data_IF_468954183941
#
_entry.id   IF_468954183941
#
_cell.length_a   1.000
_cell.length_b   1.000
_cell.length_c   1.000
_cell.angle_alpha   90.00
_cell.angle_beta   90.00
_cell.angle_gamma   90.00
#
_symmetry.space_group_name_H-M   'P 1'
#
loop_
_entity.id
_entity.type
_entity.pdbx_description
1 polymer ?
#
# COMPACT_ATOMS: atom_id res chain seq x y z
N UNK A 1 17.82 -10.07 2.86
CA UNK A 1 17.39 -11.76 2.40
C UNK A 1 16.88 -11.34 0.76
N UNK A 2 17.39 -12.56 0.14
CA UNK A 2 17.25 -12.60 -1.19
C UNK A 2 16.02 -13.24 -1.54
N UNK A 3 15.29 -12.58 -2.53
CA UNK A 3 13.74 -13.08 -3.20
C UNK A 3 14.25 -12.87 -4.24
N UNK A 4 14.44 -14.25 -4.68
CA UNK A 4 14.55 -15.23 -5.86
C UNK A 4 12.95 -14.42 -7.05
N UNK A 5 13.23 -13.64 -7.82
CA UNK A 5 12.09 -13.24 -8.88
C UNK A 5 12.87 -14.52 -9.91
N UNK A 6 12.05 -15.57 -9.75
CA UNK A 6 11.93 -16.67 -10.66
C UNK A 6 10.48 -17.49 -10.61
N UNK A 7 9.76 -16.93 -11.69
CA UNK A 7 8.59 -17.34 -11.90
C UNK A 7 8.90 -18.97 -12.84
N UNK A 8 7.67 -19.71 -12.62
CA UNK A 8 7.92 -21.46 -12.75
C UNK A 8 7.23 -21.55 -14.65
N UNK A 9 7.98 -21.63 -15.64
CA UNK A 9 7.24 -21.99 -16.65
C UNK A 9 6.46 -22.96 -16.99
N UNK A 10 5.25 -23.00 -17.30
CA UNK A 10 4.25 -24.50 -17.60
C UNK A 10 4.77 -25.00 -18.63
N UNK A 11 4.46 -26.44 -19.15
CA UNK A 11 4.76 -27.33 -20.11
C UNK A 11 4.11 -26.59 -21.76
N UNK A 12 3.06 -25.94 -21.20
CA UNK A 12 2.21 -25.51 -22.57
C UNK A 12 2.51 -23.89 -22.40
N UNK A 13 3.37 -23.16 -22.05
CA UNK A 13 4.34 -21.78 -22.39
C UNK A 13 3.65 -20.86 -21.64
N UNK A 14 2.80 -21.41 -20.66
CA UNK A 14 2.32 -20.13 -20.02
C UNK A 14 3.76 -19.75 -18.14
N UNK A 15 3.21 -18.44 -17.79
CA UNK A 15 4.27 -18.64 -17.17
C UNK A 15 3.31 -18.57 -15.37
N UNK A 16 3.60 -19.31 -14.53
CA UNK A 16 3.66 -19.14 -12.71
C UNK A 16 3.95 -18.03 -12.49
N UNK A 17 3.78 -16.73 -11.89
CA UNK A 17 3.93 -15.58 -11.50
C UNK A 17 3.91 -15.79 -9.92
N UNK A 18 5.05 -16.15 -9.45
CA UNK A 18 4.91 -16.36 -7.80
C UNK A 18 4.56 -14.68 -7.36
N UNK A 19 3.27 -14.65 -6.40
CA UNK A 19 2.93 -13.13 -6.37
C UNK A 19 4.08 -12.73 -4.85
N UNK A 20 4.18 -11.46 -5.37
CA UNK A 20 5.54 -10.72 -4.64
C UNK A 20 4.37 -9.92 -3.81
N UNK A 21 4.63 -10.01 -2.44
CA UNK A 21 4.04 -10.03 -1.59
C UNK A 21 4.48 -9.02 -0.34
N UNK A 22 4.28 -7.95 -0.04
CA UNK A 22 4.28 -6.87 0.90
C UNK A 22 3.49 -6.66 2.18
N UNK A 23 3.64 -5.69 2.80
CA UNK A 23 2.83 -5.63 4.16
C UNK A 23 2.65 -3.91 3.92
N UNK A 24 1.25 -3.40 4.35
CA UNK A 24 1.31 -1.96 4.08
C UNK A 24 1.01 -1.52 6.29
N UNK A 25 1.87 -0.77 6.18
CA UNK A 25 1.77 -0.03 7.43
C UNK A 25 0.22 1.45 7.56
N UNK A 26 -0.80 1.10 7.57
CA UNK A 26 -1.81 1.65 7.33
C UNK A 26 -2.18 3.19 8.32
N UNK A 27 -1.77 4.16 8.45
CA UNK A 27 -1.96 5.21 9.46
C UNK A 27 -3.53 6.08 8.98
N UNK A 28 -4.36 5.81 9.93
CA UNK A 28 -5.80 6.29 10.05
C UNK A 28 -6.07 7.10 11.21
N UNK A 29 -7.50 8.07 11.30
CA UNK A 29 -8.08 8.84 12.31
C UNK A 29 -7.12 9.54 12.92
N UNK A 30 -6.01 10.05 12.66
CA UNK A 30 -5.43 11.26 13.30
C UNK A 30 -4.65 12.07 12.30
N UNK A 31 -4.02 13.22 12.62
CA UNK A 31 -3.51 13.61 12.42
C UNK A 31 -1.42 14.34 12.42
N UNK A 32 -1.37 14.61 10.96
CA UNK A 32 -0.05 15.32 10.74
C UNK A 32 0.24 16.56 11.52
N UNK A 33 1.37 16.45 12.40
CA UNK A 33 1.75 17.42 13.31
C UNK A 33 2.86 17.71 12.97
N UNK A 34 3.45 18.86 12.63
CA UNK A 34 4.98 18.59 12.08
C UNK A 34 5.48 17.63 11.30
N UNK A 35 6.46 16.61 11.78
CA UNK A 35 6.41 15.48 10.96
C UNK A 35 6.52 14.01 11.70
N UNK A 36 5.35 14.49 12.37
CA UNK A 36 4.94 12.95 13.41
C UNK A 36 3.83 13.35 12.58
N UNK A 37 2.99 11.73 13.35
CA UNK A 37 1.73 10.92 12.65
C UNK A 37 1.49 11.30 14.18
N UNK A 38 0.16 11.85 14.46
CA UNK A 38 -0.06 11.62 16.11
C UNK A 38 -1.70 11.49 16.22
N UNK A 39 -2.28 10.84 17.16
CA UNK A 39 -3.61 10.41 17.44
C UNK A 39 -4.57 10.02 17.16
N UNK A 40 -3.81 9.31 16.30
CA UNK A 40 -4.36 8.34 15.20
C UNK A 40 -4.11 6.69 15.43
N UNK A 41 -4.13 5.53 14.67
CA UNK A 41 -4.58 4.08 15.06
C UNK A 41 -3.14 4.18 13.80
N UNK A 42 -2.64 2.33 13.89
CA UNK A 42 -2.03 2.18 13.35
C UNK A 42 -2.41 0.83 12.51
N UNK A 43 -2.97 0.34 11.68
CA UNK A 43 -3.02 -1.11 11.30
C UNK A 43 -2.09 -1.95 10.23
N UNK A 44 -2.12 -2.92 10.53
CA UNK A 44 -0.98 -3.60 9.77
C UNK A 44 -2.27 -4.87 8.53
N UNK A 45 -1.48 -4.00 7.80
CA UNK A 45 -2.12 -5.46 6.21
C UNK A 45 -1.25 -6.00 5.81
N UNK A 46 -1.12 -7.53 6.08
CA UNK A 46 -0.04 -8.56 5.24
C UNK A 46 -0.79 -8.96 4.32
N UNK A 47 -0.07 -9.82 3.33
CA UNK A 47 -0.19 -10.54 2.31
C UNK A 47 -0.53 -9.31 1.10
N UNK A 48 -0.03 -8.54 0.75
CA UNK A 48 -0.56 -7.62 -0.08
C UNK A 48 0.31 -7.91 -1.41
N UNK A 49 -0.75 -8.34 -2.55
CA UNK A 49 0.35 -8.79 -3.86
C UNK A 49 0.52 -7.51 -5.28
N UNK A 50 1.37 -7.46 -4.83
CA UNK A 50 2.34 -6.37 -5.80
C UNK A 50 1.61 -5.93 -7.26
N UNK A 51 1.27 -7.00 -7.77
CA UNK A 51 0.89 -7.24 -9.08
C UNK A 51 -0.98 -6.80 -8.83
N UNK A 52 -1.85 -7.30 -8.10
CA UNK A 52 -3.08 -6.70 -7.91
C UNK A 52 -3.66 -5.68 -7.36
N UNK A 53 -2.25 -4.92 -6.39
CA UNK A 53 -2.49 -3.26 -5.86
C UNK A 53 -2.94 -2.45 -6.89
N UNK A 54 -3.82 -1.63 -6.59
CA UNK A 54 -4.80 -0.23 -7.42
C UNK A 54 -5.65 0.46 -6.32
N UNK A 55 -5.65 1.61 -6.75
CA UNK A 55 -6.82 2.57 -5.93
C UNK A 55 -7.81 2.08 -5.22
N UNK A 56 -8.72 0.98 -6.19
CA UNK A 56 -10.28 0.63 -5.68
C UNK A 56 -9.65 -0.25 -4.39
N UNK A 57 -8.40 -1.35 -4.54
CA UNK A 57 -7.75 -2.44 -3.69
C UNK A 57 -7.55 -1.11 -2.39
N UNK A 58 -6.65 -0.37 -2.43
CA UNK A 58 -6.37 0.41 -0.87
C UNK A 58 -7.96 1.13 -0.31
N UNK A 59 -8.93 1.69 -1.47
CA UNK A 59 -10.32 1.58 -0.69
C UNK A 59 -10.75 0.61 -0.13
N UNK A 60 -11.47 -0.75 -0.71
CA UNK A 60 -11.32 -1.84 -0.04
C UNK A 60 -10.59 -2.15 1.56
N UNK A 61 -9.48 -1.98 1.36
CA UNK A 61 -8.50 -2.27 2.96
C UNK A 61 -8.97 -0.65 3.59
N UNK A 62 -8.99 0.41 3.63
CA UNK A 62 -9.47 1.61 4.42
C UNK A 62 -10.99 1.30 4.60
N UNK A 63 -12.00 1.06 3.81
CA UNK A 63 -13.52 0.35 4.08
C UNK A 63 -13.11 -0.48 4.89
N UNK A 64 -12.81 -1.79 4.95
CA UNK A 64 -12.02 -2.86 6.01
C UNK A 64 -11.67 -2.14 7.52
N UNK A 65 -11.10 -0.95 7.49
CA UNK A 65 -10.83 -0.35 9.15
C UNK A 65 -11.52 0.68 9.22
N UNK A 66 -12.88 0.70 8.69
CA UNK A 66 -14.20 1.27 9.42
C UNK A 66 -14.02 2.69 8.48
N UNK A 67 -13.92 3.15 7.51
CA UNK A 67 -13.96 4.49 7.28
C UNK A 67 -14.75 4.03 4.97
N UNK A 68 -16.06 4.89 5.50
CA UNK A 68 -16.43 4.77 4.14
C UNK A 68 -16.78 5.81 3.14
N UNK A 69 -16.26 6.89 3.58
CA UNK A 69 -16.19 8.46 3.43
C UNK A 69 -16.36 8.49 1.71
N UNK A 70 -17.30 8.58 0.88
CA UNK A 70 -17.01 9.30 -0.33
C UNK A 70 -15.95 9.61 -1.08
N UNK A 71 -15.15 10.63 -0.16
CA UNK A 71 -14.23 11.60 -0.69
C UNK A 71 -12.76 11.11 0.22
N UNK A 72 -12.23 10.39 0.04
CA UNK A 72 -10.75 10.42 0.46
C UNK A 72 -9.69 10.82 -0.28
N UNK A 73 -8.45 11.47 0.27
CA UNK A 73 -7.29 11.51 -0.25
C UNK A 73 -6.32 10.27 0.53
N UNK A 74 -5.48 9.34 -0.22
CA UNK A 74 -4.62 8.60 -0.16
C UNK A 74 -3.34 9.76 -0.13
N UNK A 75 -2.23 9.40 0.55
CA UNK A 75 -0.54 9.47 0.78
C UNK A 75 0.17 8.39 0.77
N UNK A 76 1.32 8.65 0.24
CA UNK A 76 2.09 7.27 0.09
C UNK A 76 3.34 8.06 0.95
N UNK A 77 4.73 7.21 2.02
CA UNK A 77 5.68 8.00 2.36
C UNK A 77 6.86 7.52 0.99
N UNK A 78 7.24 8.28 1.38
CA UNK A 78 8.88 7.61 0.47
C UNK A 78 9.36 7.34 1.20
N UNK A 79 10.34 6.21 1.69
CA UNK A 79 11.58 5.53 2.06
C UNK A 79 12.11 6.37 3.09
N UNK A 80 12.91 6.75 4.07
CA UNK A 80 13.82 7.61 4.65
C UNK A 80 13.59 8.99 4.45
N UNK A 81 12.43 9.41 3.93
CA UNK A 81 12.05 11.10 4.19
C UNK A 81 11.55 11.22 5.36
N UNK A 82 11.66 12.74 5.72
CA UNK A 82 10.41 13.03 6.69
C UNK A 82 9.24 12.97 6.16
N UNK A 83 8.22 13.47 6.96
CA UNK A 83 6.98 13.52 6.14
C UNK A 83 6.41 15.44 5.55
N UNK A 84 6.98 16.01 6.17
CA UNK A 84 7.04 17.11 5.18
C UNK A 84 7.41 16.77 3.55
N UNK A 85 8.42 16.56 3.59
CA UNK A 85 9.33 16.14 1.85
C UNK A 85 8.82 14.68 1.02
N UNK A 86 8.99 13.72 2.15
CA UNK A 86 8.24 12.41 1.55
C UNK A 86 7.14 12.04 1.71
N UNK A 87 5.88 12.76 1.82
CA UNK A 87 4.41 12.64 2.01
C UNK A 87 3.95 12.71 0.43
N UNK A 88 3.74 11.85 -0.47
CA UNK A 88 2.76 11.74 -1.73
C UNK A 88 1.64 11.70 -1.86
N UNK A 89 0.84 12.83 -2.75
CA UNK A 89 -0.70 11.81 -2.96
C UNK A 89 -0.48 10.39 -3.75
N UNK A 90 -1.54 9.53 -3.66
CA UNK A 90 -1.83 8.79 -4.45
C UNK A 90 -2.99 8.97 -5.50
N UNK A 91 -2.60 9.73 -6.96
CA UNK A 91 -3.86 10.03 -7.90
C UNK A 91 -4.07 9.25 -8.59
N UNK A 92 -3.74 7.64 -8.87
CA UNK A 92 -4.44 6.66 -10.00
C UNK A 92 -3.29 5.47 -9.31
N UNK A 93 -3.45 4.53 -10.06
CA UNK A 93 -3.07 3.07 -10.15
C UNK A 93 -1.90 3.26 -10.28
N UNK A 94 -1.44 4.06 -11.31
CA UNK A 94 -0.30 4.54 -11.45
C UNK A 94 1.08 4.57 -10.45
N UNK A 95 0.27 4.79 -9.58
CA UNK A 95 0.92 5.58 -7.83
C UNK A 95 0.68 4.67 -7.18
N UNK A 96 0.50 3.28 -7.50
CA UNK A 96 0.31 1.90 -6.08
C UNK A 96 1.47 1.15 -6.59
#
# INVERSE_FOLDING_TARGET
MNFNDAGRELKDGGVVLYPKLFFIELRHGGEINYDLYARGKVTYIDNCDTYLMSLPVIDDMVEAVGYSEWFMNYYYKIPNMDLCNGLKPIQSDSDV
#
